data_IF_891482433534
#
_entry.id   IF_891482433534
#
_cell.length_a   1.000
_cell.length_b   1.000
_cell.length_c   1.000
_cell.angle_alpha   90.00
_cell.angle_beta   90.00
_cell.angle_gamma   90.00
#
_symmetry.space_group_name_H-M   'P 1'
#
loop_
_entity.id
_entity.type
_entity.pdbx_description
1 polymer ?
#
# COMPACT_ATOMS: atom_id res chain seq x y z
N UNK A 1 -37.81 -8.62 -7.93
CA UNK A 1 -37.32 -8.33 -6.47
C UNK A 1 -36.25 -7.28 -6.74
N UNK A 2 -36.54 -6.16 -6.16
CA UNK A 2 -36.11 -4.86 -6.13
C UNK A 2 -34.85 -5.07 -4.97
N UNK A 3 -33.97 -4.83 -5.73
CA UNK A 3 -32.17 -4.97 -5.08
C UNK A 3 -32.29 -3.42 -3.90
N UNK A 4 -31.45 -4.12 -2.81
CA UNK A 4 -31.88 -2.99 -1.46
C UNK A 4 -31.05 -2.00 -2.10
N UNK A 5 -31.12 -0.54 -2.44
CA UNK A 5 -30.68 0.77 -2.04
C UNK A 5 -29.55 0.74 -1.34
N UNK A 6 -28.47 0.41 -1.05
CA UNK A 6 -27.61 0.62 0.47
C UNK A 6 -26.84 2.08 0.08
N UNK A 7 -27.56 3.21 -0.75
CA UNK A 7 -26.78 4.24 -0.89
C UNK A 7 -27.49 5.63 -0.75
N UNK A 8 -27.20 6.18 0.51
CA UNK A 8 -27.87 7.63 0.57
C UNK A 8 -28.72 7.96 1.41
N UNK A 9 -29.70 7.41 1.76
CA UNK A 9 -31.02 7.82 2.72
C UNK A 9 -30.55 8.94 3.95
N UNK A 10 -29.47 9.44 4.04
CA UNK A 10 -29.05 9.93 4.86
C UNK A 10 -28.95 12.28 4.05
N UNK A 11 -29.16 11.76 2.53
CA UNK A 11 -28.88 12.98 1.71
C UNK A 11 -29.92 13.96 1.22
N UNK A 12 -31.35 13.63 2.11
CA UNK A 12 -32.99 14.14 2.31
C UNK A 12 -32.75 14.90 3.43
N UNK A 13 -31.86 14.49 4.40
CA UNK A 13 -31.79 14.93 5.69
C UNK A 13 -31.79 16.74 5.56
N UNK A 14 -32.83 17.57 6.74
CA UNK A 14 -31.94 19.14 6.22
C UNK A 14 -30.85 19.63 6.93
N UNK A 15 -30.57 19.02 8.16
CA UNK A 15 -29.30 19.03 8.59
C UNK A 15 -28.29 18.69 7.81
N UNK A 16 -28.33 17.95 7.12
CA UNK A 16 -27.18 17.60 5.63
C UNK A 16 -26.93 18.27 4.44
N UNK A 17 -25.95 18.77 4.79
CA UNK A 17 -25.00 20.20 3.76
C UNK A 17 -24.40 19.23 2.64
N UNK A 18 -24.09 18.46 2.69
CA UNK A 18 -23.25 17.87 1.07
C UNK A 18 -21.58 18.16 1.35
N UNK A 19 -21.03 18.49 0.33
CA UNK A 19 -19.79 18.84 0.04
C UNK A 19 -19.49 19.95 0.51
N UNK A 20 -19.55 20.38 2.21
CA UNK A 20 -19.41 22.23 2.85
C UNK A 20 -18.32 22.17 3.48
N UNK A 21 -17.51 23.37 2.74
CA UNK A 21 -16.01 23.66 3.10
C UNK A 21 -16.11 24.39 4.79
N UNK A 22 -15.21 24.03 5.54
CA UNK A 22 -15.01 24.12 6.96
C UNK A 22 -15.74 25.61 7.57
N UNK A 23 -15.09 26.37 6.66
CA UNK A 23 -15.36 27.91 6.97
C UNK A 23 -16.95 27.84 6.40
N UNK A 24 -17.28 27.67 5.27
CA UNK A 24 -18.70 27.83 5.24
C UNK A 24 -19.67 27.53 6.35
N UNK A 25 -19.02 26.14 7.01
CA UNK A 25 -19.71 25.42 7.96
C UNK A 25 -20.08 26.59 9.10
N UNK A 26 -18.56 27.19 9.29
CA UNK A 26 -18.60 27.89 10.61
C UNK A 26 -19.31 29.33 10.47
N UNK A 27 -19.89 29.45 9.28
CA UNK A 27 -20.17 31.06 9.23
C UNK A 27 -22.04 30.72 9.55
N UNK A 28 -22.50 29.25 8.98
CA UNK A 28 -23.55 28.62 9.35
C UNK A 28 -24.17 28.50 10.92
N UNK A 29 -22.94 28.02 11.54
CA UNK A 29 -23.25 27.96 13.26
C UNK A 29 -23.27 29.04 13.58
N UNK A 30 -24.61 29.68 14.42
CA UNK A 30 -24.33 31.17 15.15
C UNK A 30 -24.29 30.83 16.25
N UNK A 31 -25.55 29.91 17.20
CA UNK A 31 -25.43 30.10 18.97
C UNK A 31 -24.91 28.49 18.91
N UNK A 32 -24.81 29.00 20.52
CA UNK A 32 -23.90 27.32 20.95
C UNK A 32 -25.31 26.57 20.82
N UNK A 33 -25.14 24.98 20.34
CA UNK A 33 -26.00 23.79 20.81
C UNK A 33 -26.15 23.56 18.51
N UNK A 34 -25.89 24.88 18.31
CA UNK A 34 -25.95 24.74 16.78
C UNK A 34 -25.17 23.64 16.33
N UNK A 35 -25.69 22.90 15.31
CA UNK A 35 -24.87 21.81 14.37
C UNK A 35 -25.44 21.61 13.35
N UNK A 36 -24.79 21.05 12.13
CA UNK A 36 -24.78 20.50 10.86
C UNK A 36 -23.82 19.03 10.32
N UNK A 37 -24.40 18.21 9.64
CA UNK A 37 -23.30 17.99 9.18
C UNK A 37 -22.80 17.75 7.42
N UNK A 38 -21.37 17.59 7.27
CA UNK A 38 -20.98 18.15 5.90
C UNK A 38 -20.36 16.94 5.69
N UNK A 39 -19.93 16.80 4.57
CA UNK A 39 -18.88 16.00 3.33
C UNK A 39 -17.91 16.24 3.71
N UNK A 40 -16.75 15.72 3.86
CA UNK A 40 -15.24 16.75 4.15
C UNK A 40 -14.59 16.16 2.23
N UNK A 41 -14.02 17.39 2.22
CA UNK A 41 -13.51 17.15 0.62
C UNK A 41 -12.02 16.88 1.15
N UNK A 42 -11.17 17.12 1.73
CA UNK A 42 -10.30 17.03 2.28
C UNK A 42 -9.92 15.38 3.01
N UNK A 43 -11.08 14.62 3.39
CA UNK A 43 -11.19 13.23 3.40
C UNK A 43 -12.21 12.81 3.09
N UNK A 44 -12.10 12.52 1.70
CA UNK A 44 -12.48 11.50 0.90
C UNK A 44 -13.62 11.55 1.30
N UNK A 45 -14.41 12.69 1.15
CA UNK A 45 -16.54 12.85 1.65
C UNK A 45 -16.83 12.21 3.01
N UNK A 46 -15.83 12.31 3.63
CA UNK A 46 -16.38 11.65 5.28
C UNK A 46 -16.83 12.39 6.16
N UNK A 47 -18.48 12.12 6.39
CA UNK A 47 -18.91 13.07 6.90
C UNK A 47 -18.37 13.24 8.45
N UNK A 48 -18.73 14.92 8.41
CA UNK A 48 -18.05 15.55 9.61
C UNK A 48 -19.37 16.33 10.71
N UNK A 49 -19.45 16.37 11.76
CA UNK A 49 -20.86 16.49 12.26
C UNK A 49 -20.30 18.06 12.92
N UNK A 50 -20.33 19.63 12.15
CA UNK A 50 -19.80 20.66 12.65
C UNK A 50 -20.55 21.27 13.64
N UNK A 51 -20.75 21.49 14.95
CA UNK A 51 -21.09 21.72 15.82
C UNK A 51 -20.57 23.39 16.60
N UNK A 52 -21.40 24.04 17.03
CA UNK A 52 -20.83 25.61 17.95
C UNK A 52 -20.86 25.00 19.04
N UNK A 53 -19.93 25.41 20.39
CA UNK A 53 -20.01 25.11 21.40
C UNK A 53 -19.56 25.92 22.30
N UNK A 54 -19.42 26.71 23.64
CA UNK A 54 -19.14 27.56 24.07
C UNK A 54 -17.96 28.90 23.53
N UNK A 55 -18.79 29.22 22.47
CA UNK A 55 -18.25 30.17 21.45
C UNK A 55 -17.45 30.10 20.38
N UNK A 56 -17.04 28.80 20.25
CA UNK A 56 -16.01 28.35 19.12
C UNK A 56 -16.97 26.74 18.57
N UNK A 57 -16.59 26.61 16.89
CA UNK A 57 -16.89 25.80 16.51
C UNK A 57 -16.18 25.05 16.48
N UNK A 58 -16.76 23.92 16.63
CA UNK A 58 -15.76 22.27 16.79
C UNK A 58 -16.18 20.82 15.73
N UNK A 59 -15.10 20.31 15.17
CA UNK A 59 -15.75 19.56 13.76
C UNK A 59 -15.41 17.91 14.21
N UNK A 60 -15.96 16.82 14.30
CA UNK A 60 -16.10 15.44 14.90
C UNK A 60 -16.83 14.91 13.40
N UNK A 61 -15.34 13.98 13.45
CA UNK A 61 -15.16 12.51 12.06
C UNK A 61 -16.11 11.45 12.75
N UNK A 62 -17.03 11.52 11.46
CA UNK A 62 -17.92 10.26 11.81
C UNK A 62 -17.21 9.26 10.74
N UNK A 63 -16.77 8.20 11.13
CA UNK A 63 -16.09 7.38 10.56
C UNK A 63 -17.18 6.35 10.40
N UNK A 64 -16.93 5.53 8.88
CA UNK A 64 -18.04 4.60 8.63
C UNK A 64 -17.33 3.14 8.31
N UNK A 65 -17.81 2.71 9.72
CA UNK A 65 -16.96 1.19 9.48
C UNK A 65 -17.84 -0.23 8.91
N UNK A 66 -17.17 -0.55 8.07
CA UNK A 66 -18.32 -1.33 6.52
C UNK A 66 -18.27 -2.81 7.72
N UNK A 67 -19.45 -3.10 7.64
CA UNK A 67 -19.82 -4.46 7.88
C UNK A 67 -20.06 -5.23 7.30
N UNK A 68 -19.70 -6.55 7.34
CA UNK A 68 -20.04 -8.01 6.33
C UNK A 68 -21.56 -7.76 5.92
N UNK A 69 -21.77 -8.01 4.80
CA UNK A 69 -23.29 -7.83 3.82
C UNK A 69 -23.62 -9.39 4.63
N UNK A 70 -24.88 -8.70 5.41
CA UNK A 70 -25.83 -10.57 5.72
C UNK A 70 -27.16 -9.43 5.20
N UNK A 71 -28.15 -10.45 4.80
CA UNK A 71 -29.33 -10.36 4.45
C UNK A 71 -30.42 -9.42 5.44
N UNK A 72 -30.92 -8.57 5.67
CA UNK A 72 -31.38 -7.39 6.49
C UNK A 72 -30.60 -7.16 7.89
N UNK A 73 -29.43 -6.81 7.36
CA UNK A 73 -28.69 -6.36 8.34
C UNK A 73 -27.72 -4.72 7.54
N UNK A 74 -27.17 -3.78 8.06
CA UNK A 74 -26.67 -2.30 7.78
C UNK A 74 -25.43 -2.79 7.47
N UNK A 75 -24.89 -2.46 5.73
CA UNK A 75 -23.58 -2.65 5.31
C UNK A 75 -22.69 -1.63 6.04
N UNK A 76 -22.82 -0.81 6.69
CA UNK A 76 -21.90 -0.15 7.91
C UNK A 76 -22.54 0.63 8.96
N UNK A 77 -21.50 0.36 9.48
CA UNK A 77 -22.18 1.42 11.38
C UNK A 77 -20.98 2.58 11.16
N UNK A 78 -21.59 3.25 11.43
CA UNK A 78 -21.49 5.47 11.77
C UNK A 78 -21.01 4.97 13.41
N UNK A 79 -19.45 5.50 13.63
CA UNK A 79 -18.78 5.41 14.54
C UNK A 79 -18.59 6.72 14.73
N UNK A 80 -18.61 7.48 16.14
CA UNK A 80 -18.55 8.14 16.77
C UNK A 80 -17.99 8.24 18.01
N UNK A 81 -16.62 8.93 18.65
CA UNK A 81 -15.94 8.23 19.58
C UNK A 81 -15.85 6.44 19.55
N UNK A 82 -16.42 6.21 20.94
CA UNK A 82 -16.46 4.52 21.09
C UNK A 82 -17.83 4.28 20.51
N UNK A 83 -19.16 4.91 20.03
CA UNK A 83 -20.30 4.40 20.59
C UNK A 83 -20.33 3.90 18.23
N UNK A 84 -21.20 3.15 18.40
CA UNK A 84 -21.38 3.02 17.07
C UNK A 84 -23.35 3.09 16.16
N UNK A 85 -23.35 3.10 15.53
CA UNK A 85 -24.97 3.37 15.12
C UNK A 85 -25.18 2.54 13.35
N UNK A 86 -26.25 2.24 13.61
CA UNK A 86 -26.84 1.96 12.06
C UNK A 86 -26.97 2.77 11.16
N UNK A 87 -27.02 4.06 11.50
CA UNK A 87 -27.03 4.81 10.35
C UNK A 87 -26.81 5.97 10.62
N UNK A 88 -26.33 7.32 9.86
CA UNK A 88 -26.12 8.32 10.49
C UNK A 88 -27.10 9.31 11.05
N UNK A 89 -28.36 9.30 10.28
CA UNK A 89 -29.67 9.53 11.37
C UNK A 89 -29.40 8.64 12.30
N UNK A 90 -29.56 7.94 12.73
CA UNK A 90 -29.77 7.09 14.30
C UNK A 90 -28.47 8.12 15.45
N UNK A 91 -27.32 8.39 14.53
CA UNK A 91 -26.31 8.72 15.49
C UNK A 91 -26.92 10.39 15.79
N UNK A 92 -27.31 10.98 15.04
CA UNK A 92 -27.65 12.37 15.13
C UNK A 92 -28.82 12.54 16.11
N UNK A 93 -29.90 11.70 15.76
CA UNK A 93 -31.29 11.47 16.83
C UNK A 93 -30.73 11.04 17.91
N UNK A 94 -29.73 10.09 18.66
CA UNK A 94 -28.96 9.48 19.76
C UNK A 94 -28.25 10.70 20.68
N UNK A 95 -27.87 11.19 19.72
CA UNK A 95 -27.11 12.69 20.13
C UNK A 95 -28.18 13.71 20.67
N UNK A 96 -28.77 14.23 19.93
CA UNK A 96 -29.39 15.57 19.53
C UNK A 96 -30.30 15.29 20.76
N UNK A 97 -31.37 14.22 20.41
CA UNK A 97 -32.77 13.93 21.35
C UNK A 97 -32.14 13.33 23.02
N UNK A 98 -30.86 13.26 22.99
CA UNK A 98 -30.64 12.56 24.06
C UNK A 98 -29.63 13.80 24.77
N UNK A 99 -29.32 15.02 24.45
CA UNK A 99 -28.58 15.78 25.07
C UNK A 99 -26.86 15.63 25.02
N UNK A 100 -26.73 14.66 24.29
CA UNK A 100 -25.38 13.89 25.04
C UNK A 100 -24.37 14.57 24.60
N UNK A 101 -23.12 14.59 25.22
CA UNK A 101 -21.92 15.04 24.79
C UNK A 101 -21.12 14.31 23.58
N UNK A 102 -21.09 14.66 22.37
CA UNK A 102 -20.48 14.61 20.97
C UNK A 102 -19.19 14.11 21.41
N UNK A 103 -18.15 14.64 22.16
CA UNK A 103 -16.99 14.30 22.66
C UNK A 103 -16.60 14.38 24.40
N UNK A 104 -16.13 13.14 25.02
CA UNK A 104 -16.05 13.36 26.63
C UNK A 104 -15.10 15.00 26.64
N UNK A 105 -14.08 14.73 26.14
CA UNK A 105 -12.84 15.62 26.06
C UNK A 105 -13.32 17.02 26.02
N UNK A 106 -14.57 17.88 25.11
CA UNK A 106 -14.64 18.86 24.47
C UNK A 106 -15.72 18.81 25.24
N UNK A 107 -17.02 17.97 26.05
CA UNK A 107 -17.93 18.68 26.60
C UNK A 107 -18.91 19.15 25.57
N UNK A 108 -18.99 18.96 24.10
CA UNK A 108 -19.53 19.29 22.85
C UNK A 108 -20.96 19.19 22.90
N UNK A 109 -21.95 20.07 22.79
CA UNK A 109 -23.07 18.99 23.01
C UNK A 109 -24.15 19.90 21.41
N UNK A 110 -24.60 19.03 20.74
CA UNK A 110 -25.47 19.36 19.26
C UNK A 110 -26.82 19.08 19.88
N UNK A 111 -28.27 20.62 19.45
CA UNK A 111 -28.44 20.37 19.85
C UNK A 111 -30.21 20.88 19.12
N UNK A 112 -29.54 21.66 18.74
CA UNK A 112 -30.26 22.41 17.21
C UNK A 112 -29.57 22.37 15.67
N UNK A 113 -30.95 21.71 14.86
CA UNK A 113 -30.01 21.35 13.44
C UNK A 113 -29.83 22.90 12.92
N UNK A 114 -28.77 23.37 12.01
CA UNK A 114 -28.62 24.44 11.23
C UNK A 114 -29.28 24.01 9.64
N UNK A 115 -30.52 23.88 9.41
CA UNK A 115 -30.92 23.51 8.65
C UNK A 115 -30.73 23.97 6.70
N UNK A 116 -30.48 23.01 5.79
CA UNK A 116 -29.60 23.77 4.55
C UNK A 116 -30.84 24.39 3.79
N UNK A 117 -30.55 25.33 3.43
CA UNK A 117 -31.03 26.19 2.24
C UNK A 117 -30.69 26.23 1.06
N UNK A 118 -31.48 25.25 0.25
CA UNK A 118 -31.49 24.83 -1.15
C UNK A 118 -31.16 23.13 -1.40
N UNK A 119 -31.50 23.23 -2.79
CA UNK A 119 -30.81 21.69 -2.91
C UNK A 119 -29.53 21.27 -2.76
N UNK A 120 -29.61 20.28 -2.66
CA UNK A 120 -27.70 19.20 -2.89
C UNK A 120 -27.52 19.84 -4.79
N UNK A 121 -26.83 20.24 -4.86
CA UNK A 121 -25.88 20.85 -6.00
C UNK A 121 -24.84 20.18 -6.11
N UNK A 122 -24.86 18.93 -6.97
CA UNK A 122 -23.67 18.11 -7.11
C UNK A 122 -23.30 18.69 -8.59
N UNK A 123 -22.06 20.00 -7.92
CA UNK A 123 -21.60 20.67 -9.08
C UNK A 123 -20.17 20.14 -9.28
N UNK A 124 -18.97 19.41 -9.97
CA UNK A 124 -17.52 19.54 -10.06
C UNK A 124 -17.50 21.21 -10.57
N UNK A 125 -16.45 21.49 -9.80
CA UNK A 125 -15.95 22.60 -9.77
C UNK A 125 -16.99 23.90 -9.31
N UNK A 126 -16.40 24.83 -8.60
CA UNK A 126 -16.17 26.54 -8.52
C UNK A 126 -16.25 27.08 -7.09
N UNK A 127 -15.30 27.52 -6.43
CA UNK A 127 -15.52 28.43 -5.41
C UNK A 127 -13.56 29.01 -5.68
N UNK A 128 -14.20 30.02 -6.69
CA UNK A 128 -13.48 31.13 -6.60
C UNK A 128 -13.66 32.70 -7.00
N UNK A 129 -14.25 33.29 -6.24
CA UNK A 129 -14.65 34.80 -6.43
C UNK A 129 -13.72 35.72 -5.62
N UNK A 130 -13.84 36.65 -5.45
CA UNK A 130 -14.52 37.62 -6.61
C UNK A 130 -13.57 38.49 -6.93
N UNK A 131 -13.77 39.20 -8.34
CA UNK A 131 -13.67 40.98 -8.52
C UNK A 131 -13.49 41.41 -10.10
N UNK A 132 -14.29 42.63 -10.64
CA UNK A 132 -14.17 42.93 -11.81
C UNK A 132 -14.10 42.44 -12.82
N UNK A 133 -14.77 43.79 -14.53
CA UNK A 133 -15.64 43.34 -15.40
C UNK A 133 -14.83 43.01 -16.41
N UNK A 134 -15.56 42.75 -17.68
CA UNK A 134 -15.66 42.82 -19.19
C UNK A 134 -14.60 43.07 -19.64
N UNK A 135 -13.65 42.33 -20.52
CA UNK A 135 -13.36 42.87 -21.86
C UNK A 135 -13.49 41.54 -22.63
N UNK A 136 -13.76 42.06 -24.39
CA UNK A 136 -13.91 41.20 -25.11
C UNK A 136 -12.32 40.39 -25.86
N UNK A 137 -12.66 39.29 -26.31
CA UNK A 137 -11.61 38.50 -27.53
C UNK A 137 -10.58 39.19 -28.52
N UNK A 138 -10.29 38.31 -28.89
CA UNK A 138 -9.65 36.99 -29.11
C UNK A 138 -8.53 36.22 -29.39
N UNK A 139 -8.28 34.93 -29.66
CA UNK A 139 -7.08 33.73 -29.89
C UNK A 139 -5.79 34.25 -30.54
N UNK A 140 -4.77 33.90 -29.98
CA UNK A 140 -3.50 33.62 -30.90
C UNK A 140 -3.09 32.53 -30.58
N UNK A 141 -2.06 31.68 -31.54
CA UNK A 141 -1.78 29.96 -31.41
C UNK A 141 -0.19 30.38 -31.65
N UNK A 142 0.66 29.51 -31.47
CA UNK A 142 2.09 29.25 -31.07
C UNK A 142 3.14 29.80 -29.98
N UNK A 143 3.34 28.46 -29.22
CA UNK A 143 4.73 28.49 -30.33
C UNK A 143 5.48 27.09 -29.07
N UNK A 144 5.87 25.78 -29.60
CA UNK A 144 6.45 25.05 -29.30
C UNK A 144 7.83 25.56 -28.91
N UNK A 145 8.67 24.85 -28.15
CA UNK A 145 10.10 25.22 -27.51
C UNK A 145 11.04 24.01 -27.54
N UNK A 146 11.47 23.40 -28.22
CA UNK A 146 12.38 22.78 -28.37
C UNK A 146 13.91 22.75 -27.50
N UNK A 147 14.78 22.19 -26.94
CA UNK A 147 15.79 21.97 -26.81
C UNK A 147 16.50 20.85 -26.18
N UNK A 148 17.66 20.85 -26.90
CA UNK A 148 18.43 19.70 -26.77
C UNK A 148 19.60 20.55 -26.96
N UNK A 149 21.37 19.70 -27.03
CA UNK A 149 22.17 20.38 -26.04
C UNK A 149 23.22 20.82 -27.21
N UNK A 150 24.21 21.37 -26.56
CA UNK A 150 25.76 21.62 -26.97
C UNK A 150 26.73 21.85 -25.52
N UNK A 151 27.58 21.12 -25.38
CA UNK A 151 28.47 20.45 -25.97
C UNK A 151 30.54 21.44 -26.01
N UNK A 152 30.92 20.44 -25.79
CA UNK A 152 32.59 21.16 -26.20
C UNK A 152 33.65 21.40 -24.87
N UNK A 153 33.71 20.36 -24.15
CA UNK A 153 35.37 19.93 -24.18
C UNK A 153 36.57 21.16 -23.56
N UNK A 154 37.94 20.52 -23.27
CA UNK A 154 39.11 21.21 -23.30
C UNK A 154 39.36 21.73 -22.12
N UNK A 155 41.17 21.46 -21.28
CA UNK A 155 42.01 20.40 -21.36
C UNK A 155 42.54 20.35 -20.02
N UNK A 156 43.54 19.64 -19.65
CA UNK A 156 44.54 19.78 -18.80
C UNK A 156 45.07 19.16 -17.47
N UNK A 157 45.54 18.18 -17.54
CA UNK A 157 46.04 17.53 -16.13
C UNK A 157 47.74 17.94 -15.61
N UNK A 158 48.34 17.37 -15.12
CA UNK A 158 47.76 17.24 -13.68
C UNK A 158 49.01 17.67 -12.45
N UNK A 159 48.98 17.90 -11.18
CA UNK A 159 50.93 17.63 -10.45
C UNK A 159 50.38 16.88 -9.31
N UNK A 160 51.31 15.69 -9.07
CA UNK A 160 51.37 14.90 -8.22
C UNK A 160 52.58 15.95 -6.84
N UNK A 161 52.33 15.50 -5.62
CA UNK A 161 53.41 15.18 -4.81
C UNK A 161 53.11 14.56 -3.44
N UNK A 162 53.76 13.80 -3.07
CA UNK A 162 53.77 13.07 -1.90
C UNK A 162 55.16 13.18 -1.27
N UNK A 163 55.17 12.86 -0.07
CA UNK A 163 54.68 12.14 1.49
C UNK A 163 55.54 12.72 2.56
N UNK A 164 55.00 11.86 3.42
CA UNK A 164 55.59 11.82 5.42
C UNK A 164 54.31 11.16 6.32
N UNK A 165 55.05 10.06 6.30
CA UNK A 165 55.83 9.40 7.35
C UNK A 165 55.64 9.78 8.46
N UNK A 166 56.14 8.35 9.34
CA UNK A 166 56.21 8.18 10.82
C UNK A 166 55.02 8.35 11.93
N UNK A 167 55.09 7.34 13.23
CA UNK A 167 55.68 6.00 13.43
C UNK A 167 55.05 6.03 14.60
N UNK A 168 55.24 4.55 15.33
CA UNK A 168 54.29 4.19 16.46
C UNK A 168 56.09 4.42 17.72
N UNK A 169 55.95 4.22 18.54
CA UNK A 169 55.45 3.00 19.50
C UNK A 169 55.23 3.55 20.83
N UNK A 170 55.12 2.16 21.71
CA UNK A 170 54.39 1.46 22.67
C UNK A 170 53.96 1.04 23.89
N UNK A 171 53.61 0.19 24.16
CA UNK A 171 53.60 -0.60 25.33
C UNK A 171 52.33 -1.07 26.11
N UNK A 172 51.86 -2.50 26.19
CA UNK A 172 52.49 -3.30 27.28
C UNK A 172 51.53 -2.90 28.73
N UNK A 173 50.94 -3.35 29.53
CA UNK A 173 51.16 -4.86 29.90
C UNK A 173 50.23 -5.53 30.72
N UNK A 174 49.07 -6.48 31.08
CA UNK A 174 48.92 -7.14 31.67
C UNK A 174 47.68 -6.60 33.14
N UNK A 175 47.33 -7.88 33.20
CA UNK A 175 46.88 -7.72 34.41
C UNK A 175 44.78 -8.25 35.00
N UNK A 176 44.54 -9.36 35.15
CA UNK A 176 43.02 -9.58 35.49
C UNK A 176 42.79 -9.26 36.92
N UNK A 177 42.02 -8.93 37.18
CA UNK A 177 40.56 -9.49 37.93
C UNK A 177 39.87 -8.43 38.71
N UNK A 178 38.37 -9.34 38.54
CA UNK A 178 37.27 -9.01 38.71
C UNK A 178 36.79 -7.69 39.89
N UNK A 179 35.66 -7.22 39.04
CA UNK A 179 34.07 -6.86 40.44
C UNK A 179 33.33 -6.38 39.28
N UNK A 180 31.93 -7.21 39.30
CA UNK A 180 30.60 -6.66 39.38
C UNK A 180 30.32 -5.74 39.67
N UNK A 181 29.26 -5.11 38.59
CA UNK A 181 28.53 -3.44 38.86
C UNK A 181 27.80 -3.64 38.05
N UNK A 182 26.87 -3.71 37.35
CA UNK A 182 25.93 -2.50 36.62
C UNK A 182 26.27 -1.86 35.37
N UNK A 183 26.40 -2.07 34.15
CA UNK A 183 25.70 -1.14 32.83
C UNK A 183 25.12 -1.94 31.70
N UNK A 184 23.93 -2.53 32.00
CA UNK A 184 22.88 -3.29 30.90
C UNK A 184 23.34 -2.23 30.19
N UNK A 185 23.84 -3.03 28.89
CA UNK A 185 24.19 -2.37 27.72
C UNK A 185 22.75 -1.61 27.06
N UNK A 186 22.88 0.04 26.43
CA UNK A 186 22.59 0.42 25.79
C UNK A 186 22.72 0.41 24.32
N UNK A 187 21.97 -0.68 23.44
CA UNK A 187 22.80 -0.76 22.10
C UNK A 187 22.73 -2.40 21.58
N UNK A 188 20.91 -2.95 21.49
CA UNK A 188 20.60 -4.18 20.94
C UNK A 188 18.74 -4.31 20.66
N UNK A 189 19.18 -3.00 19.63
CA UNK A 189 17.35 -2.94 19.20
C UNK A 189 17.23 -4.02 18.07
N UNK A 190 17.67 -5.23 18.68
CA UNK A 190 17.67 -6.16 17.57
C UNK A 190 15.95 -6.70 16.68
N UNK A 191 16.04 -5.94 15.58
CA UNK A 191 15.22 -5.86 14.72
C UNK A 191 14.73 -7.62 14.18
N UNK A 192 14.10 -8.35 14.95
CA UNK A 192 13.05 -9.46 15.04
C UNK A 192 12.20 -9.42 13.75
N UNK A 193 12.19 -9.99 12.62
CA UNK A 193 11.04 -10.15 11.82
C UNK A 193 10.05 -11.05 12.45
N UNK A 194 9.74 -11.68 13.47
CA UNK A 194 8.98 -12.82 14.35
C UNK A 194 8.59 -11.95 15.49
N UNK A 195 9.09 -11.06 16.49
CA UNK A 195 8.43 -10.30 17.79
C UNK A 195 7.05 -10.04 17.84
N UNK A 196 6.86 -9.34 16.35
CA UNK A 196 5.50 -8.77 15.94
C UNK A 196 4.50 -8.91 16.16
N UNK A 197 4.13 -10.92 16.61
CA UNK A 197 3.01 -11.08 16.78
C UNK A 197 2.58 -11.12 18.33
N UNK A 198 3.04 -10.13 19.20
CA UNK A 198 2.03 -9.48 20.06
C UNK A 198 1.29 -8.32 19.93
N UNK A 199 0.44 -8.58 20.69
CA UNK A 199 -1.26 -8.33 20.37
C UNK A 199 -1.01 -6.62 20.32
N UNK A 200 -1.33 -6.24 19.60
CA UNK A 200 -1.69 -4.55 18.89
C UNK A 200 -1.00 -3.66 17.98
N UNK A 201 0.18 -4.37 17.07
CA UNK A 201 0.69 -3.66 16.02
C UNK A 201 0.98 -4.38 14.98
N UNK A 202 0.07 -5.67 15.13
CA UNK A 202 0.18 -6.58 13.62
C UNK A 202 -0.54 -6.10 13.03
N UNK A 203 -1.36 -5.65 12.51
CA UNK A 203 -2.42 -4.99 11.26
C UNK A 203 -0.85 -4.22 10.64
N UNK A 204 -0.20 -3.22 11.11
CA UNK A 204 0.19 -2.62 10.29
C UNK A 204 1.68 -3.28 9.65
N UNK A 205 2.33 -3.83 10.46
CA UNK A 205 3.36 -4.71 10.02
C UNK A 205 3.33 -5.76 9.08
N UNK A 206 1.89 -6.70 8.96
CA UNK A 206 1.51 -7.23 7.99
C UNK A 206 1.27 -6.43 6.85
N UNK A 207 0.04 -5.10 6.61
CA UNK A 207 0.26 -4.54 5.83
C UNK A 207 1.54 -4.36 4.82
N UNK A 208 2.22 -3.66 5.55
CA UNK A 208 3.85 -3.80 5.30
C UNK A 208 4.14 -4.51 4.44
N UNK A 209 4.20 -5.80 5.33
CA UNK A 209 4.66 -7.45 4.25
C UNK A 209 3.61 -7.40 2.90
N UNK A 210 2.95 -7.09 2.77
CA UNK A 210 1.86 -7.36 1.39
C UNK A 210 2.08 -6.46 0.75
N UNK A 211 2.32 -4.99 1.28
CA UNK A 211 3.04 -3.96 0.55
C UNK A 211 4.28 -4.09 -0.24
N UNK A 212 5.12 -4.54 0.42
CA UNK A 212 6.47 -5.27 -0.14
C UNK A 212 6.24 -6.14 -1.30
N UNK A 213 5.59 -7.23 -1.47
CA UNK A 213 5.08 -7.88 -2.29
C UNK A 213 4.68 -7.42 -3.31
N UNK A 214 3.79 -6.49 -3.36
CA UNK A 214 2.86 -5.78 -4.84
C UNK A 214 4.04 -4.85 -5.27
N UNK A 215 4.57 -3.77 -4.37
CA UNK A 215 5.94 -2.97 -4.65
C UNK A 215 7.28 -4.16 -5.54
N UNK A 216 7.55 -5.24 -5.09
CA UNK A 216 8.44 -6.03 -5.87
C UNK A 216 7.68 -6.86 -7.46
N UNK A 217 6.47 -6.69 -6.86
CA UNK A 217 5.67 -7.63 -8.08
C UNK A 217 5.30 -6.09 -9.16
N UNK A 218 5.28 -4.65 -9.52
CA UNK A 218 5.44 -3.72 -9.81
C UNK A 218 6.76 -3.63 -10.46
N UNK A 219 7.81 -3.61 -9.88
CA UNK A 219 9.46 -3.58 -10.18
C UNK A 219 9.67 -4.70 -11.14
N UNK A 220 9.38 -6.21 -10.81
CA UNK A 220 9.32 -6.93 -11.85
C UNK A 220 9.19 -6.57 -12.93
N UNK A 221 7.44 -5.80 -13.12
CA UNK A 221 6.28 -5.73 -14.05
C UNK A 221 7.15 -4.40 -15.02
N UNK A 222 8.08 -3.28 -14.37
CA UNK A 222 8.69 -2.44 -14.87
C UNK A 222 9.61 -2.81 -15.79
N UNK A 223 10.76 -3.91 -14.50
CA UNK A 223 11.93 -4.25 -15.31
C UNK A 223 11.38 -4.89 -17.02
N UNK A 224 10.65 -5.57 -17.12
CA UNK A 224 10.05 -5.95 -18.26
C UNK A 224 9.33 -4.94 -19.35
N UNK A 225 8.48 -4.23 -18.85
CA UNK A 225 7.56 -2.99 -19.18
C UNK A 225 8.66 -1.42 -19.97
N UNK A 226 9.72 -1.76 -19.02
CA UNK A 226 10.64 -1.01 -19.62
C UNK A 226 11.70 -1.16 -20.15
N UNK A 227 11.67 -2.40 -21.06
CA UNK A 227 12.68 -2.61 -21.87
C UNK A 227 12.16 -1.91 -23.37
N UNK A 228 12.43 -1.25 -23.69
CA UNK A 228 12.19 0.02 -24.92
C UNK A 228 13.18 0.09 -25.98
N UNK A 229 14.18 -1.61 -26.26
CA UNK A 229 14.87 -1.94 -26.65
C UNK A 229 14.13 -2.95 -27.64
N UNK A 230 15.20 -3.97 -28.06
CA UNK A 230 14.48 -4.82 -29.47
C UNK A 230 13.57 -6.03 -28.49
N UNK A 231 13.03 -6.58 -29.12
CA UNK A 231 12.35 -7.90 -28.56
C UNK A 231 13.14 -9.11 -27.96
N UNK A 232 14.09 -9.15 -28.48
CA UNK A 232 15.01 -10.29 -27.81
C UNK A 232 15.34 -9.42 -26.23
N UNK A 233 15.70 -8.69 -25.91
CA UNK A 233 16.27 -7.68 -24.80
C UNK A 233 14.99 -7.77 -23.52
N UNK A 234 13.54 -7.42 -24.40
CA UNK A 234 12.31 -7.68 -23.72
C UNK A 234 12.36 -8.96 -23.07
N UNK A 235 12.70 -10.03 -23.94
CA UNK A 235 12.19 -11.31 -23.61
C UNK A 235 13.59 -12.01 -22.96
N UNK A 236 14.47 -11.18 -22.74
CA UNK A 236 15.82 -11.87 -21.74
C UNK A 236 15.44 -11.50 -20.48
N UNK A 237 14.87 -10.31 -20.47
CA UNK A 237 14.73 -9.69 -19.22
C UNK A 237 13.35 -10.15 -19.00
N UNK A 238 12.27 -11.18 -19.71
CA UNK A 238 11.03 -12.42 -19.13
C UNK A 238 11.64 -13.03 -18.33
N UNK A 239 12.60 -13.42 -19.21
CA UNK A 239 13.23 -15.15 -19.18
C UNK A 239 14.14 -15.07 -17.52
N UNK A 240 14.77 -13.90 -17.25
CA UNK A 240 15.27 -13.68 -15.72
C UNK A 240 14.44 -13.61 -14.82
N UNK A 241 13.30 -13.19 -15.04
CA UNK A 241 12.18 -13.20 -13.87
C UNK A 241 12.05 -14.56 -13.54
N UNK A 242 11.35 -15.44 -14.67
CA UNK A 242 10.97 -16.85 -14.54
C UNK A 242 12.43 -17.62 -13.90
N UNK A 243 13.44 -17.50 -14.93
CA UNK A 243 14.85 -17.70 -13.88
C UNK A 243 15.07 -17.77 -12.35
N UNK A 244 14.55 -16.22 -12.35
CA UNK A 244 14.62 -16.17 -10.81
C UNK A 244 13.63 -16.66 -9.83
N UNK A 245 12.39 -16.76 -10.23
CA UNK A 245 11.20 -17.33 -9.33
C UNK A 245 11.78 -18.84 -9.79
N UNK A 246 12.09 -19.66 -10.34
CA UNK A 246 12.85 -20.86 -10.15
C UNK A 246 14.16 -20.89 -9.39
N UNK A 247 14.97 -20.11 -9.06
CA UNK A 247 15.74 -20.12 -7.96
C UNK A 247 15.16 -19.95 -6.44
N UNK A 248 14.21 -19.58 -7.00
CA UNK A 248 13.09 -18.53 -5.19
C UNK A 248 12.61 -20.09 -4.53
N UNK A 249 12.00 -21.52 -5.68
CA UNK A 249 11.00 -22.31 -5.42
C UNK A 249 11.35 -23.10 -3.74
N UNK A 250 10.55 -24.03 -3.76
CA UNK A 250 10.92 -24.98 -2.73
C UNK A 250 11.56 -25.80 -2.73
N UNK A 251 12.49 -26.20 -2.33
CA UNK A 251 13.88 -26.98 -2.28
C UNK A 251 15.21 -26.15 -2.85
N UNK A 252 15.09 -25.16 -3.06
CA UNK A 252 16.09 -24.20 -3.77
C UNK A 252 16.59 -22.88 -2.88
N UNK A 253 16.81 -21.86 -2.82
CA UNK A 253 16.04 -20.26 -1.81
C UNK A 253 15.25 -20.39 -1.20
N UNK A 254 14.36 -21.39 -1.27
CA UNK A 254 13.19 -21.22 -0.88
C UNK A 254 12.23 -20.06 0.10
N UNK A 255 12.45 -19.09 -0.84
CA UNK A 255 11.66 -17.96 -0.80
C UNK A 255 10.14 -17.72 -1.01
N UNK A 256 9.09 -18.34 -1.07
CA UNK A 256 8.14 -18.03 -1.58
C UNK A 256 7.51 -17.04 -1.17
N UNK A 257 7.89 -15.67 -0.56
CA UNK A 257 7.43 -14.57 -0.56
C UNK A 257 8.24 -13.83 -1.94
N UNK A 258 9.06 -13.91 -1.99
CA UNK A 258 10.30 -13.56 -3.26
C UNK A 258 9.28 -14.08 -4.68
N UNK A 259 9.28 -15.53 -4.44
CA UNK A 259 8.66 -15.95 -5.77
C UNK A 259 7.26 -15.55 -6.03
N UNK A 260 6.63 -15.61 -4.96
CA UNK A 260 5.12 -14.62 -5.23
C UNK A 260 5.54 -13.42 -5.51
N UNK A 261 5.89 -12.59 -5.22
CA UNK A 261 6.13 -11.34 -6.16
C UNK A 261 6.56 -11.62 -7.22
N UNK A 262 8.05 -12.13 -7.36
CA UNK A 262 8.10 -12.29 -9.15
C UNK A 262 7.17 -12.84 -9.87
N UNK A 263 6.48 -13.74 -9.54
CA UNK A 263 5.03 -14.65 -10.63
C UNK A 263 3.87 -13.78 -10.40
N UNK A 264 3.72 -12.60 -9.67
CA UNK A 264 2.50 -11.31 -9.46
C UNK A 264 3.31 -10.72 -10.32
N UNK A 265 4.43 -10.73 -10.93
CA UNK A 265 4.78 -9.73 -12.07
C UNK A 265 4.81 -10.43 -13.48
N UNK A 266 5.39 -11.77 -13.29
CA UNK A 266 4.95 -12.25 -14.76
C UNK A 266 3.27 -12.68 -15.29
N UNK A 267 2.58 -12.79 -13.61
CA UNK A 267 1.14 -13.23 -14.04
C UNK A 267 0.20 -11.33 -13.91
N UNK A 268 0.46 -10.40 -13.76
CA UNK A 268 0.47 -9.31 -14.29
C UNK A 268 -0.23 -8.99 -16.11
N UNK A 269 -1.77 -8.66 -16.18
CA UNK A 269 -2.14 -8.32 -16.86
C UNK A 269 -1.40 -7.48 -18.28
N UNK A 270 -1.26 -6.84 -18.15
CA UNK A 270 0.03 -5.92 -18.54
C UNK A 270 1.06 -6.14 -19.11
N UNK A 271 1.94 -7.11 -18.29
CA UNK A 271 2.74 -8.33 -19.09
C UNK A 271 2.59 -9.89 -19.52
N UNK A 272 1.69 -10.59 -19.25
CA UNK A 272 0.99 -11.74 -19.38
C UNK A 272 0.11 -11.36 -20.77
N UNK A 273 -0.16 -10.03 -21.40
CA UNK A 273 -0.73 -9.91 -23.02
C UNK A 273 0.20 -9.65 -23.53
N UNK A 274 1.65 -9.98 -23.65
CA UNK A 274 2.82 -9.46 -24.36
C UNK A 274 3.31 -10.67 -25.38
N UNK A 275 2.23 -10.89 -26.43
CA UNK A 275 2.11 -12.44 -26.94
C UNK A 275 3.10 -12.29 -27.84
N UNK A 276 3.69 -11.32 -28.57
CA UNK A 276 5.15 -11.42 -29.31
C UNK A 276 6.41 -12.02 -28.15
N UNK A 277 6.42 -11.12 -27.42
CA UNK A 277 7.41 -11.07 -26.07
C UNK A 277 7.21 -12.72 -25.36
N UNK A 278 6.13 -13.31 -25.35
CA UNK A 278 5.85 -14.38 -24.87
C UNK A 278 6.34 -15.32 -26.27
N UNK A 279 6.09 -15.34 -26.95
CA UNK A 279 6.39 -16.19 -28.10
C UNK A 279 7.67 -16.49 -28.69
N UNK A 280 8.54 -15.21 -28.35
CA UNK A 280 9.84 -15.22 -28.05
C UNK A 280 10.40 -15.86 -27.20
N UNK A 281 10.05 -16.09 -26.06
CA UNK A 281 10.48 -16.80 -25.30
C UNK A 281 10.43 -18.42 -25.45
N UNK A 282 9.15 -18.82 -25.69
CA UNK A 282 8.87 -19.82 -26.22
C UNK A 282 9.58 -20.87 -27.24
N UNK A 283 10.26 -19.62 -28.40
CA UNK A 283 11.25 -20.13 -29.26
C UNK A 283 12.63 -19.97 -28.61
N UNK A 284 12.97 -19.13 -27.85
CA UNK A 284 14.70 -18.88 -27.65
C UNK A 284 14.90 -20.06 -26.53
N UNK A 285 13.93 -20.18 -25.14
CA UNK A 285 14.40 -20.82 -24.13
C UNK A 285 12.90 -21.51 -23.55
N UNK A 286 12.49 -22.42 -24.16
CA UNK A 286 11.61 -23.36 -24.55
C UNK A 286 11.77 -23.98 -23.14
N UNK A 287 12.73 -24.37 -22.33
CA UNK A 287 12.78 -24.81 -20.84
C UNK A 287 12.28 -24.03 -19.56
N UNK A 288 12.23 -22.82 -19.81
CA UNK A 288 11.98 -21.75 -19.07
C UNK A 288 10.48 -21.67 -19.28
N UNK A 289 10.11 -21.62 -20.37
CA UNK A 289 8.67 -21.18 -20.84
C UNK A 289 7.81 -22.07 -20.50
N UNK A 290 8.39 -23.68 -20.37
CA UNK A 290 7.80 -24.99 -19.80
C UNK A 290 7.51 -24.71 -18.48
N UNK A 291 8.76 -24.49 -17.87
CA UNK A 291 8.86 -24.09 -16.12
C UNK A 291 8.06 -23.66 -15.69
N UNK A 292 7.52 -22.09 -16.35
CA UNK A 292 7.24 -21.00 -16.14
C UNK A 292 5.71 -21.66 -15.77
N UNK A 293 5.02 -22.04 -17.39
CA UNK A 293 3.14 -22.96 -17.53
C UNK A 293 3.01 -24.29 -16.60
N UNK A 294 3.90 -24.72 -16.13
CA UNK A 294 3.79 -26.42 -15.84
C UNK A 294 4.27 -26.77 -14.43
N UNK A 295 5.10 -25.53 -13.97
CA UNK A 295 5.89 -25.55 -12.45
C UNK A 295 5.36 -24.24 -11.86
N UNK A 296 6.03 -23.27 -11.85
CA UNK A 296 5.28 -22.48 -10.88
C UNK A 296 4.35 -21.61 -11.43
N UNK A 297 3.18 -21.78 -12.52
CA UNK A 297 1.91 -21.29 -12.78
C UNK A 297 0.79 -22.39 -11.80
N UNK A 298 1.03 -23.30 -11.46
CA UNK A 298 0.54 -24.50 -10.32
C UNK A 298 0.93 -24.07 -9.03
N UNK A 299 2.13 -24.09 -8.88
CA UNK A 299 2.69 -23.56 -7.27
C UNK A 299 2.36 -22.25 -6.83
N UNK A 300 2.34 -21.59 -7.89
CA UNK A 300 1.52 -19.88 -7.33
C UNK A 300 0.18 -20.45 -6.83
N UNK A 301 -0.62 -20.72 -7.86
CA UNK A 301 -2.16 -21.44 -7.23
C UNK A 301 -2.11 -22.32 -6.50
N UNK A 302 -1.25 -22.90 -6.21
CA UNK A 302 -1.25 -23.79 -4.92
C UNK A 302 -1.01 -23.45 -3.49
N UNK A 303 -0.30 -22.01 -4.00
CA UNK A 303 0.19 -21.12 -2.37
C UNK A 303 -0.46 -20.33 -2.21
N UNK A 304 -1.71 -19.52 -3.31
CA UNK A 304 -2.93 -18.47 -3.02
C UNK A 304 -3.83 -19.12 -2.04
N UNK A 305 -4.02 -20.72 -2.96
CA UNK A 305 -5.28 -21.63 -2.25
C UNK A 305 -4.87 -22.39 -0.71
N UNK A 306 -3.67 -21.65 0.04
CA UNK A 306 -2.89 -22.56 0.99
C UNK A 306 -3.08 -23.91 1.11
N UNK A 307 -2.94 -24.67 -0.20
CA UNK A 307 -2.32 -25.66 -0.21
C UNK A 307 -0.99 -25.84 -0.73
N UNK A 308 0.05 -25.11 -0.51
CA UNK A 308 1.71 -25.11 -1.25
C UNK A 308 2.46 -25.68 -0.26
N UNK A 309 4.06 -25.91 -0.32
CA UNK A 309 4.86 -26.48 0.64
C UNK A 309 5.55 -25.52 1.76
N UNK A 310 5.64 -26.14 3.10
CA UNK A 310 5.26 -25.06 4.38
C UNK A 310 6.12 -26.05 5.21
N UNK A 311 7.15 -27.09 4.44
CA UNK A 311 8.25 -27.68 5.25
C UNK A 311 9.53 -26.70 5.54
N UNK A 312 9.92 -26.46 6.76
CA UNK A 312 11.31 -25.69 7.02
C UNK A 312 12.70 -26.19 6.11
N UNK A 313 12.33 -27.60 5.46
CA UNK A 313 13.48 -28.02 5.32
C UNK A 313 13.62 -27.77 3.78
N UNK A 314 12.33 -27.50 3.29
CA UNK A 314 12.25 -26.83 1.66
C UNK A 314 12.08 -25.21 1.25
N UNK A 315 11.25 -24.41 2.57
CA UNK A 315 11.21 -23.63 2.83
C UNK A 315 11.64 -22.58 3.69
N UNK A 316 12.32 -21.54 3.36
CA UNK A 316 13.13 -20.85 4.27
C UNK A 316 12.41 -19.43 4.35
N UNK A 317 11.71 -18.82 3.47
CA UNK A 317 11.09 -17.64 3.65
C UNK A 317 9.12 -18.03 3.39
N UNK A 318 8.43 -18.30 4.18
CA UNK A 318 7.00 -19.17 3.95
C UNK A 318 6.12 -18.10 3.42
N UNK A 319 5.71 -18.30 2.60
CA UNK A 319 4.03 -17.27 1.97
C UNK A 319 2.82 -17.23 2.56
N UNK A 320 2.46 -16.02 3.43
CA UNK A 320 2.02 -15.54 4.54
C UNK A 320 0.70 -15.07 4.06
N UNK A 321 0.84 -14.71 2.36
CA UNK A 321 -0.30 -13.79 2.12
C UNK A 321 -2.12 -13.72 1.97
N UNK A 322 -2.20 -15.13 2.02
CA UNK A 322 -3.64 -15.31 1.95
C UNK A 322 -4.07 -15.42 3.00
N UNK A 323 -3.30 -15.92 4.37
CA UNK A 323 -3.64 -15.36 5.85
C UNK A 323 -3.74 -14.35 6.32
N UNK A 324 -2.99 -13.08 5.82
CA UNK A 324 -3.09 -11.71 5.90
C UNK A 324 -4.10 -11.18 5.20
N UNK A 325 -4.61 -11.39 4.09
CA UNK A 325 -5.05 -11.27 3.22
C UNK A 325 -6.63 -11.24 3.97
N UNK A 326 -6.50 -13.17 4.16
CA UNK A 326 -8.13 -12.86 5.41
C UNK A 326 -8.11 -11.95 6.51
N UNK A 327 -7.26 -11.96 7.25
CA UNK A 327 -6.84 -11.08 8.67
C UNK A 327 -7.42 -9.39 8.21
N UNK A 328 -6.45 -8.95 7.03
CA UNK A 328 -7.16 -7.96 7.14
C UNK A 328 -8.61 -7.75 6.72
N UNK A 329 -9.22 -9.19 6.62
CA UNK A 329 -10.95 -8.54 6.12
C UNK A 329 -10.76 -8.30 4.45
N UNK A 330 -10.31 -8.91 3.37
CA UNK A 330 -9.73 -9.48 2.30
C UNK A 330 -10.82 -10.46 1.72
N UNK A 331 -12.48 -10.49 0.87
CA UNK A 331 -13.03 -11.38 0.71
C UNK A 331 -12.87 -12.99 -0.42
N UNK A 332 -12.66 -14.04 -0.28
CA UNK A 332 -12.38 -15.10 -0.56
C UNK A 332 -13.13 -15.12 -1.88
N UNK A 333 -12.65 -15.48 -3.22
CA UNK A 333 -13.40 -15.12 -4.65
C UNK A 333 -14.16 -16.61 -4.77
N UNK A 334 -14.94 -17.49 -5.04
CA UNK A 334 -15.60 -18.67 -4.63
C UNK A 334 -16.65 -18.72 -4.01
N UNK A 335 -17.10 -20.11 -4.37
CA UNK A 335 -18.48 -20.57 -4.05
C UNK A 335 -18.17 -20.76 -2.01
N UNK A 336 -19.59 -20.84 -1.45
CA UNK A 336 -19.18 -20.62 0.18
C UNK A 336 -18.27 -21.61 0.46
N UNK A 337 -18.76 -23.03 -0.02
CA UNK A 337 -17.95 -24.41 0.60
C UNK A 337 -16.65 -24.25 0.38
N UNK A 338 -16.16 -24.24 -0.48
CA UNK A 338 -14.69 -23.84 -1.26
C UNK A 338 -13.90 -23.01 -0.73
N UNK A 339 -14.52 -21.99 -0.17
CA UNK A 339 -14.26 -20.52 0.88
C UNK A 339 -14.30 -21.18 2.16
N UNK A 340 -15.02 -21.57 2.74
CA UNK A 340 -14.87 -21.89 4.06
C UNK A 340 -13.41 -22.81 4.07
N UNK A 341 -13.41 -23.85 3.33
CA UNK A 341 -12.17 -24.74 3.34
C UNK A 341 -11.13 -24.21 3.08
N UNK A 342 -10.51 -23.12 2.03
CA UNK A 342 -9.75 -22.09 2.10
C UNK A 342 -9.53 -21.65 3.00
N UNK A 343 -10.63 -21.00 4.07
CA UNK A 343 -9.97 -20.41 5.12
C UNK A 343 -9.52 -20.67 6.31
N UNK A 344 -10.12 -22.02 6.44
CA UNK A 344 -9.36 -23.20 7.51
C UNK A 344 -8.05 -23.47 7.49
N UNK A 345 -8.00 -24.11 5.86
CA UNK A 345 -6.38 -24.04 5.58
C UNK A 345 -5.74 -23.26 6.01
N UNK A 346 -5.97 -21.95 5.29
CA UNK A 346 -5.03 -20.57 5.37
C UNK A 346 -4.72 -20.30 6.88
N UNK A 347 -5.86 -20.37 7.49
CA UNK A 347 -5.81 -19.94 8.95
C UNK A 347 -4.59 -21.34 9.93
N UNK A 348 -5.09 -22.45 9.79
CA UNK A 348 -4.45 -23.70 10.00
C UNK A 348 -2.80 -23.11 9.92
N UNK A 349 -2.61 -23.04 8.90
CA UNK A 349 -1.32 -22.95 8.15
C UNK A 349 -0.95 -21.85 8.65
N UNK A 350 -1.20 -20.65 9.02
CA UNK A 350 -0.55 -19.45 9.19
C UNK A 350 -0.18 -19.49 10.68
N UNK A 351 -0.83 -20.88 11.44
CA UNK A 351 -0.67 -20.99 12.97
C UNK A 351 0.25 -22.05 13.08
N UNK A 352 0.76 -22.43 11.94
CA UNK A 352 1.67 -23.79 11.76
C UNK A 352 3.35 -23.11 11.31
N UNK A 353 2.75 -22.38 10.99
CA UNK A 353 4.07 -21.17 10.52
C UNK A 353 4.50 -20.22 11.59
N UNK A 354 3.80 -20.06 12.72
CA UNK A 354 3.69 -19.11 13.77
C UNK A 354 4.70 -19.86 14.85
N UNK A 355 3.71 -21.07 14.97
CA UNK A 355 4.63 -22.16 16.01
C UNK A 355 6.08 -22.41 15.15
N UNK A 356 6.21 -22.90 13.87
CA UNK A 356 7.94 -23.56 13.63
C UNK A 356 8.57 -21.82 13.13
N UNK A 357 7.98 -21.21 13.06
CA UNK A 357 8.61 -19.53 12.90
C UNK A 357 10.50 -19.70 12.90
N UNK A 358 11.06 -20.52 14.45
CA UNK A 358 12.34 -20.31 14.78
C UNK A 358 13.04 -21.30 13.73
N UNK A 359 12.27 -22.31 13.23
CA UNK A 359 13.36 -23.41 12.45
C UNK A 359 13.02 -22.71 10.69
N UNK A 360 12.17 -21.97 10.14
CA UNK A 360 12.55 -21.08 9.24
C UNK A 360 13.47 -20.12 9.14
N UNK A 361 13.73 -19.43 10.63
CA UNK A 361 15.06 -19.02 10.96
C UNK A 361 16.47 -19.61 10.86
N UNK A 362 16.27 -20.73 11.61
CA UNK A 362 17.23 -21.35 10.69
C UNK A 362 17.74 -22.10 9.53
N UNK A 363 16.55 -22.15 8.68
CA UNK A 363 16.43 -23.14 7.78
C UNK A 363 17.03 -21.42 6.53
N UNK A 364 16.94 -20.47 6.80
CA UNK A 364 17.28 -19.08 6.30
C UNK A 364 18.94 -18.55 6.52
N UNK A 365 19.15 -18.76 7.57
CA UNK A 365 20.44 -18.93 8.49
C UNK A 365 21.28 -19.67 7.49
N UNK A 366 20.73 -20.85 7.55
CA UNK A 366 22.22 -21.80 7.10
C UNK A 366 22.03 -21.83 5.38
N UNK A 367 21.00 -21.38 4.69
CA UNK A 367 21.16 -21.40 3.69
C UNK A 367 21.81 -20.00 3.10
N UNK A 368 22.12 -18.80 3.91
CA UNK A 368 22.88 -17.77 3.88
C UNK A 368 24.56 -17.53 4.31
N UNK A 369 24.68 -19.01 5.08
CA UNK A 369 26.10 -18.94 5.42
C UNK A 369 26.76 -18.79 4.25
N UNK A 370 28.36 -17.69 4.81
CA UNK A 370 28.85 -17.51 3.83
C UNK A 370 27.94 -16.60 2.64
N UNK A 371 26.82 -15.97 2.73
CA UNK A 371 26.37 -15.01 1.30
C UNK A 371 27.41 -14.10 1.73
N UNK A 372 28.01 -13.15 0.61
CA UNK A 372 28.40 -11.88 0.68
C UNK A 372 27.47 -11.06 -0.08
N UNK A 373 26.23 -10.08 0.53
CA UNK A 373 25.09 -9.37 -0.29
C UNK A 373 26.06 -8.33 -1.07
N UNK A 374 25.77 -8.19 -2.55
CA UNK A 374 26.39 -7.02 -3.09
C UNK A 374 25.80 -5.78 -2.50
N UNK A 375 26.51 -4.76 -2.46
CA UNK A 375 25.62 -3.67 -1.85
C UNK A 375 24.75 -2.96 -2.49
N UNK A 376 25.07 -2.68 -3.87
CA UNK A 376 24.31 -2.02 -4.71
C UNK A 376 22.75 -3.02 -5.00
N UNK A 377 22.90 -4.12 -5.06
CA UNK A 377 21.85 -4.96 -5.18
C UNK A 377 21.18 -4.94 -3.80
N UNK A 378 21.63 -4.83 -3.15
CA UNK A 378 20.75 -4.98 -1.59
C UNK A 378 20.24 -3.50 -1.19
N UNK A 379 20.59 -2.41 -1.47
CA UNK A 379 20.02 -1.28 -1.58
C UNK A 379 18.93 -1.09 -2.60
N UNK A 380 18.85 -1.51 -4.00
CA UNK A 380 18.01 -2.02 -4.77
C UNK A 380 16.93 -2.63 -4.60
N UNK A 381 17.28 -3.38 -3.88
CA UNK A 381 15.79 -4.22 -3.51
C UNK A 381 15.07 -4.20 -2.25
N UNK A 382 15.39 -2.84 -1.56
CA UNK A 382 14.90 -2.49 -0.51
C UNK A 382 13.64 -1.72 -0.53
N UNK A 383 12.35 -2.06 -0.31
CA UNK A 383 11.10 -1.46 -0.01
C UNK A 383 11.12 -0.11 -0.26
N UNK A 384 12.27 0.69 0.38
CA UNK A 384 11.99 2.10 0.44
C UNK A 384 12.88 2.54 -0.85
N UNK A 385 14.30 2.10 -1.62
CA UNK A 385 14.17 2.47 -2.77
C UNK A 385 13.31 1.47 -3.79
N UNK A 386 12.66 1.44 -3.87
CA UNK A 386 11.81 1.01 -4.52
C UNK A 386 10.79 1.90 -5.01
N UNK A 387 10.21 2.18 -3.57
CA UNK A 387 9.23 3.05 -3.56
C UNK A 387 9.85 4.31 -3.86
N UNK A 388 11.08 4.87 -3.71
CA UNK A 388 10.90 6.24 -4.41
C UNK A 388 11.08 6.00 -6.30
N UNK A 389 11.74 4.82 -6.17
CA UNK A 389 11.94 4.56 -8.49
C UNK A 389 10.35 4.62 -8.60
N UNK A 390 9.49 3.71 -8.47
CA UNK A 390 8.04 3.64 -8.69
C UNK A 390 7.78 4.94 -8.43
N UNK A 391 7.54 5.69 -7.24
CA UNK A 391 6.83 6.74 -7.50
C UNK A 391 7.29 8.25 -7.39
N UNK A 392 8.32 8.35 -7.35
CA UNK A 392 9.20 9.56 -6.45
C UNK A 392 9.38 9.42 -5.31
N UNK A 393 9.81 11.40 -4.71
CA UNK A 393 10.21 11.34 -3.10
C UNK A 393 9.05 12.00 -2.85
N UNK A 394 8.21 12.31 -3.77
CA UNK A 394 6.71 13.29 -3.52
C UNK A 394 5.64 12.12 -3.24
N UNK A 395 5.97 10.98 -4.68
CA UNK A 395 4.95 9.94 -4.19
C UNK A 395 4.43 9.05 -3.44
N UNK A 396 5.55 8.53 -3.34
CA UNK A 396 6.24 7.61 -2.11
C UNK A 396 4.92 8.10 -0.81
N UNK A 397 4.98 9.20 -0.41
CA UNK A 397 3.98 9.28 0.73
C UNK A 397 2.88 9.32 0.60
N UNK A 398 2.44 8.83 -0.79
CA UNK A 398 0.69 9.01 -0.90
C UNK A 398 -0.23 7.57 -0.85
N UNK A 399 -1.10 7.68 -0.28
CA UNK A 399 -2.21 6.70 -0.02
C UNK A 399 -1.40 5.53 -1.02
N UNK A 400 -1.46 3.87 -0.34
CA UNK A 400 -0.85 2.96 -1.21
C UNK A 400 -2.25 2.76 -1.79
N UNK A 401 -3.38 2.64 -2.30
CA UNK A 401 -4.45 2.62 -3.31
C UNK A 401 -4.32 3.66 -4.57
N UNK A 402 -3.89 4.96 -4.15
CA UNK A 402 -3.76 5.96 -5.21
C UNK A 402 -2.38 5.99 -6.04
N UNK A 403 -1.47 5.02 -5.54
CA UNK A 403 0.18 4.84 -5.76
C UNK A 403 -0.19 3.67 -6.75
N UNK A 404 -1.18 2.23 -6.23
CA UNK A 404 -1.04 1.28 -7.13
C UNK A 404 -1.70 1.85 -8.51
N UNK A 405 -3.03 2.23 -8.13
CA UNK A 405 -3.76 2.48 -9.27
C UNK A 405 -3.45 3.39 -10.29
N UNK A 406 -2.61 4.60 -10.14
CA UNK A 406 -1.80 5.44 -10.99
C UNK A 406 -0.60 4.58 -11.83
N UNK A 407 -0.09 3.68 -11.01
CA UNK A 407 1.57 2.80 -11.69
C UNK A 407 0.38 1.45 -12.60
N UNK A 408 -0.47 1.21 -12.07
CA UNK A 408 -1.03 0.29 -12.94
C UNK A 408 -1.60 1.16 -13.95
N UNK A 409 -1.79 1.93 -14.05
CA UNK A 409 -2.23 2.87 -15.50
C UNK A 409 -1.27 3.04 -16.39
N UNK A 410 0.19 3.44 -15.71
CA UNK A 410 1.54 3.58 -16.56
C UNK A 410 2.13 2.23 -16.70
N UNK A 411 2.00 1.08 -16.04
CA UNK A 411 2.23 0.12 -17.01
C UNK A 411 1.41 -0.40 -17.92
N UNK A 412 -0.14 0.04 -17.91
CA UNK A 412 -0.79 -0.60 -19.29
C UNK A 412 -0.75 0.45 -20.61
N UNK A 413 -0.12 1.75 -20.20
CA UNK A 413 0.59 2.58 -21.29
C UNK A 413 1.70 1.77 -22.05
N UNK A 414 2.54 2.06 -21.04
CA UNK A 414 3.51 0.91 -21.41
C UNK A 414 4.09 -0.53 -22.79
N UNK A 415 2.59 -0.98 -21.68
CA UNK A 415 2.32 -2.48 -22.48
C UNK A 415 1.40 -2.38 -23.99
N UNK A 416 0.55 -1.46 -23.89
CA UNK A 416 -0.09 -0.91 -24.99
C UNK A 416 0.97 -0.15 -26.20
N UNK A 417 2.00 0.17 -25.42
CA UNK A 417 3.12 1.01 -26.61
C UNK A 417 4.06 0.20 -27.08
N UNK A 418 4.57 -0.54 -26.29
CA UNK A 418 5.33 -2.01 -26.90
C UNK A 418 4.71 -3.17 -27.91
N UNK A 419 3.56 -3.45 -27.42
CA UNK A 419 2.45 -4.50 -28.16
C UNK A 419 1.23 -3.91 -28.18
N UNK A 420 0.78 -3.30 -29.06
CA UNK A 420 -0.73 -2.86 -29.33
C UNK A 420 -1.39 -3.97 -29.57
N UNK A 421 -3.06 -3.49 -28.86
CA UNK A 421 -4.41 -4.39 -29.54
C UNK A 421 -4.50 -3.72 -30.97
N UNK A 422 -4.34 -5.22 -31.36
CA UNK A 422 -4.84 -4.72 -32.83
C UNK A 422 -6.02 -5.60 -33.29
#
# INVERSE_FOLDING_TARGET
>A
MQVPQDGEDFAGQPWYHGPLSRQKAEALLQQDGDFLVRASKSRGGHPVISCRWRGSVLHFEVFRVALRPRPGRPTALFQLEDERFPSLPALVRSYVTGQRTLSQATGAVASRPVTRQGPIRRSFSEDTLPDGPAWTEPLRARKRSDSQPAGLEHMGQPTEDHPGSGDWPPGSDQGSAGRHGGRLWSGAAHTSPWASLEVGTAGETLAFRLHRLETLALAGALAVLGCAGPLEERAAALRGLVELALALRPGAAGDLSGLAAVMGALLMPQVSRLERTWRQLRRSHTEAALAFEQELKPLMRALDEGAGPCDPGEVALPYVAPAVRLLEGEELPGPLDESCERLLRSLHRARLLARDAPRFREAAARRLRGFRPHPELREALTTGFLRRLLWGSRGAGAPWATRLEKFQRVLSVLSQHLEPDH
#
